data_IF_295753175282
#
_entry.id   IF_295753175282
#
_cell.length_a   1.000
_cell.length_b   1.000
_cell.length_c   1.000
_cell.angle_alpha   90.00
_cell.angle_beta   90.00
_cell.angle_gamma   90.00
#
_symmetry.space_group_name_H-M   'P 1'
#
loop_
_entity.id
_entity.type
_entity.pdbx_description
1 polymer ?
#
# COMPACT_ATOMS: atom_id res chain seq x y z
N UNK A 1 -15.86 4.69 13.72
CA UNK A 1 -16.63 4.54 12.39
C UNK A 1 -18.16 4.38 13.21
N UNK A 2 -19.03 4.93 12.38
CA UNK A 2 -20.44 4.80 12.75
C UNK A 2 -21.04 3.39 11.82
N UNK A 3 -21.57 2.72 12.24
CA UNK A 3 -22.34 1.76 11.80
C UNK A 3 -23.84 1.12 12.30
N UNK A 4 -24.98 0.71 11.24
CA UNK A 4 -26.37 0.00 11.67
C UNK A 4 -26.52 -0.54 13.24
N UNK A 5 -27.20 -0.53 14.07
CA UNK A 5 -27.61 -1.10 15.37
C UNK A 5 -28.16 -2.61 15.39
N UNK A 6 -28.31 -2.80 13.48
CA UNK A 6 -29.09 -4.42 12.62
C UNK A 6 -27.91 -4.94 12.51
N UNK A 7 -26.53 -4.66 12.18
CA UNK A 7 -25.41 -5.22 12.03
C UNK A 7 -24.70 -6.01 12.86
N UNK A 8 -24.26 -7.56 11.99
CA UNK A 8 -23.94 -8.41 13.19
C UNK A 8 -22.53 -8.58 13.49
N UNK A 9 -22.06 -9.10 14.87
CA UNK A 9 -21.00 -8.99 14.89
C UNK A 9 -20.76 -10.44 15.69
N UNK A 10 -19.23 -10.85 15.52
CA UNK A 10 -19.10 -11.87 16.38
C UNK A 10 -17.91 -11.16 17.60
N UNK A 11 -18.34 -11.64 18.73
CA UNK A 11 -17.77 -11.80 19.66
C UNK A 11 -16.10 -12.36 20.31
N UNK A 12 -15.20 -11.64 19.99
CA UNK A 12 -13.90 -12.31 20.03
C UNK A 12 -12.46 -11.34 18.99
N UNK A 13 -11.56 -12.16 19.09
CA UNK A 13 -10.50 -11.98 18.36
C UNK A 13 -10.40 -12.94 17.31
N UNK A 14 -9.90 -12.59 16.07
CA UNK A 14 -9.41 -13.38 14.93
C UNK A 14 -8.25 -14.00 15.60
N UNK A 15 -7.93 -15.56 15.82
CA UNK A 15 -7.18 -16.15 15.92
C UNK A 15 -5.84 -16.24 14.86
N UNK A 16 -4.89 -16.57 15.16
CA UNK A 16 -3.38 -16.59 14.66
C UNK A 16 -2.39 -15.18 14.68
N UNK A 17 -2.39 -14.77 15.80
CA UNK A 17 -1.68 -13.42 16.22
C UNK A 17 -0.53 -13.38 15.48
N UNK A 18 0.43 -14.61 15.94
CA UNK A 18 1.90 -14.98 15.79
C UNK A 18 2.07 -14.32 14.21
N UNK A 19 1.28 -14.37 13.15
CA UNK A 19 1.08 -14.50 11.49
C UNK A 19 1.69 -13.33 11.19
N UNK A 20 1.80 -12.18 12.52
CA UNK A 20 2.70 -11.02 11.75
C UNK A 20 4.13 -11.13 12.33
N UNK A 21 4.24 -11.96 12.87
CA UNK A 21 5.68 -12.26 13.56
C UNK A 21 6.25 -13.34 12.35
N UNK A 22 5.78 -13.79 10.97
CA UNK A 22 6.67 -14.50 10.54
C UNK A 22 7.32 -14.18 9.50
N UNK A 23 8.97 -14.73 9.52
CA UNK A 23 9.92 -14.61 8.05
C UNK A 23 9.68 -15.08 7.06
N UNK A 24 9.88 -14.87 5.58
CA UNK A 24 9.65 -15.42 4.92
C UNK A 24 11.56 -15.68 4.21
N UNK A 25 12.52 -15.36 4.93
CA UNK A 25 13.62 -15.92 4.70
C UNK A 25 13.83 -15.78 2.99
N UNK A 26 13.68 -16.36 2.08
CA UNK A 26 14.04 -16.44 1.14
C UNK A 26 13.16 -16.26 0.01
N UNK A 27 13.64 -15.66 -1.07
CA UNK A 27 12.99 -15.17 -1.87
C UNK A 27 11.84 -16.47 -2.67
N UNK A 28 12.01 -17.40 -2.73
CA UNK A 28 11.26 -18.85 -2.99
C UNK A 28 9.74 -18.63 -2.28
N UNK A 29 10.20 -18.88 -1.63
CA UNK A 29 9.16 -18.66 -0.11
C UNK A 29 8.09 -17.71 -0.55
N UNK A 30 8.45 -16.47 -1.31
CA UNK A 30 7.27 -15.18 -1.09
C UNK A 30 6.92 -15.35 -2.81
N UNK A 31 7.27 -16.52 -3.63
CA UNK A 31 7.24 -16.99 -4.92
C UNK A 31 5.80 -17.94 -4.51
N UNK A 32 6.32 -18.71 -3.62
CA UNK A 32 4.71 -19.93 -3.07
C UNK A 32 3.58 -19.25 -3.06
N UNK A 33 3.91 -17.84 -2.16
CA UNK A 33 2.49 -16.99 -2.36
C UNK A 33 1.46 -16.24 -3.00
N UNK A 34 2.57 -16.59 -4.73
CA UNK A 34 2.03 -15.73 -5.98
C UNK A 34 2.65 -14.43 -5.68
N UNK A 35 3.32 -14.32 -4.86
CA UNK A 35 3.99 -12.79 -5.26
C UNK A 35 5.40 -13.02 -6.39
N UNK A 36 5.16 -11.78 -7.54
CA UNK A 36 5.75 -11.49 -8.00
C UNK A 36 7.07 -10.81 -7.60
N UNK A 37 8.17 -10.83 -8.15
CA UNK A 37 9.43 -9.54 -7.86
C UNK A 37 8.47 -8.46 -7.97
N UNK A 38 9.08 -7.32 -7.54
CA UNK A 38 8.41 -5.52 -7.83
C UNK A 38 9.81 -4.53 -8.44
N UNK A 39 9.88 -4.45 -9.47
CA UNK A 39 10.65 -3.17 -9.51
C UNK A 39 10.84 -2.00 -9.52
N UNK A 40 12.09 -1.69 -9.10
CA UNK A 40 11.94 -0.12 -8.51
C UNK A 40 11.95 0.59 -9.63
N UNK A 41 11.33 2.15 -9.67
CA UNK A 41 10.67 2.88 -10.54
C UNK A 41 11.77 3.30 -10.97
N UNK A 42 13.25 3.56 -10.27
CA UNK A 42 14.47 4.19 -10.43
C UNK A 42 15.29 3.06 -11.14
N UNK A 43 15.39 1.94 -11.24
CA UNK A 43 15.08 1.24 -12.05
C UNK A 43 15.51 1.35 -13.54
N UNK A 44 14.14 2.00 -13.83
CA UNK A 44 13.84 1.51 -15.09
C UNK A 44 14.01 3.05 -15.76
N UNK A 45 13.53 3.44 -17.29
CA UNK A 45 13.91 4.70 -18.05
C UNK A 45 12.75 4.66 -17.37
N UNK A 46 12.99 6.43 -18.78
CA UNK A 46 12.41 7.81 -18.41
C UNK A 46 10.82 7.58 -18.74
N UNK A 47 10.91 6.80 -19.60
CA UNK A 47 9.00 6.26 -20.67
C UNK A 47 8.63 5.78 -19.95
N UNK A 48 9.02 4.47 -18.57
CA UNK A 48 8.47 3.18 -18.08
C UNK A 48 7.81 4.28 -16.86
N UNK A 49 8.64 4.67 -16.38
CA UNK A 49 8.06 5.63 -14.68
C UNK A 49 9.03 6.90 -14.52
N UNK A 50 8.07 7.94 -13.79
CA UNK A 50 8.53 9.40 -13.35
C UNK A 50 9.71 9.33 -12.74
N UNK A 51 10.32 7.81 -12.07
CA UNK A 51 11.64 7.68 -11.65
C UNK A 51 13.38 7.53 -12.43
N UNK A 52 12.44 7.11 -13.48
CA UNK A 52 13.83 6.24 -14.67
C UNK A 52 14.63 7.26 -14.79
N UNK A 53 15.55 6.95 -16.03
CA UNK A 53 16.65 7.48 -16.44
C UNK A 53 17.91 8.33 -15.25
N UNK A 54 18.90 8.95 -15.90
CA UNK A 54 19.94 9.79 -15.18
C UNK A 54 20.97 8.46 -15.51
N UNK A 55 22.31 9.42 -15.61
CA UNK A 55 23.27 8.36 -15.50
C UNK A 55 23.94 8.13 -14.40
N UNK A 56 24.02 6.62 -14.31
CA UNK A 56 24.13 6.17 -12.74
C UNK A 56 22.83 5.84 -12.02
N UNK A 57 23.10 5.71 -10.59
CA UNK A 57 21.96 5.79 -9.72
C UNK A 57 21.79 7.09 -9.36
N UNK A 58 20.91 7.75 -9.81
CA UNK A 58 20.29 9.04 -9.31
C UNK A 58 19.03 8.52 -7.79
N UNK A 59 18.48 9.38 -7.18
CA UNK A 59 17.56 9.87 -6.18
C UNK A 59 16.12 9.62 -6.39
N UNK A 60 16.18 10.13 -8.31
CA UNK A 60 14.94 10.26 -8.77
C UNK A 60 13.91 11.82 -8.31
N UNK A 61 13.00 12.01 -9.03
CA UNK A 61 12.23 12.18 -8.90
C UNK A 61 11.23 12.39 -7.40
N UNK A 62 10.44 13.79 -7.11
CA UNK A 62 9.37 14.00 -5.93
C UNK A 62 9.04 12.42 -6.11
N UNK A 63 8.64 11.75 -5.08
CA UNK A 63 7.82 10.23 -4.91
C UNK A 63 6.94 10.19 -5.40
N UNK A 64 6.29 9.37 -6.65
CA UNK A 64 5.39 9.18 -7.38
C UNK A 64 5.54 7.52 -7.62
N UNK A 65 3.97 8.00 -7.71
CA UNK A 65 3.43 6.41 -8.56
C UNK A 65 3.90 6.25 -9.66
N UNK A 66 3.65 4.88 -10.78
CA UNK A 66 3.71 5.03 -12.25
C UNK A 66 3.17 6.23 -13.12
N UNK A 67 1.80 6.30 -12.59
CA UNK A 67 1.16 7.19 -13.29
C UNK A 67 1.23 8.50 -12.62
N UNK A 68 2.07 9.32 -11.98
CA UNK A 68 2.99 10.43 -11.68
C UNK A 68 2.04 11.21 -10.42
N UNK A 69 1.25 10.11 -9.82
CA UNK A 69 0.46 10.89 -8.29
C UNK A 69 1.48 10.73 -7.06
N UNK A 70 1.48 11.73 -6.52
CA UNK A 70 2.09 11.44 -5.23
C UNK A 70 2.13 10.55 -4.42
N UNK A 71 3.24 9.81 -3.67
CA UNK A 71 2.84 8.41 -2.86
C UNK A 71 3.04 8.65 -1.63
N UNK A 72 3.82 9.82 -1.21
CA UNK A 72 4.00 10.23 -0.25
C UNK A 72 3.08 11.80 0.49
N UNK A 73 2.12 11.60 1.74
CA UNK A 73 1.44 12.30 2.20
C UNK A 73 0.04 12.89 1.54
N UNK A 74 -0.08 12.49 0.11
CA UNK A 74 -1.24 12.82 -0.19
C UNK A 74 -2.49 12.05 -0.11
N UNK A 75 -3.45 12.55 0.94
CA UNK A 75 -4.70 11.75 0.57
C UNK A 75 -5.46 11.56 -0.38
N UNK A 76 -5.76 10.11 -0.96
CA UNK A 76 -6.45 9.76 -2.17
C UNK A 76 -7.95 9.43 -1.86
N UNK A 77 -8.75 9.26 -0.72
CA UNK A 77 -10.27 9.39 0.12
C UNK A 77 -11.02 10.21 -0.87
N UNK A 78 -11.56 10.12 -1.73
CA UNK A 78 -12.93 10.66 -1.56
C UNK A 78 -13.74 10.17 -2.27
N UNK A 79 -14.78 10.11 -1.24
CA UNK A 79 -15.89 9.83 -1.33
C UNK A 79 -17.10 10.27 -0.08
N UNK A 80 -17.67 11.51 -0.62
CA UNK A 80 -18.60 12.21 0.42
C UNK A 80 -19.62 11.49 0.96
N UNK A 81 -20.04 10.63 0.32
CA UNK A 81 -21.28 9.89 0.70
C UNK A 81 -21.22 8.82 1.55
N UNK A 82 -19.99 8.61 1.74
CA UNK A 82 -19.28 7.89 3.11
C UNK A 82 -19.00 8.47 4.43
N UNK A 83 -18.69 9.85 3.81
CA UNK A 83 -18.18 10.61 5.25
C UNK A 83 -18.75 10.85 6.62
N UNK A 84 -20.37 10.65 6.39
CA UNK A 84 -21.27 10.85 7.37
C UNK A 84 -20.76 9.60 8.28
N UNK A 85 -20.36 8.67 8.11
CA UNK A 85 -19.84 7.32 8.86
C UNK A 85 -18.75 7.88 9.70
N UNK A 86 -18.19 8.53 9.55
CA UNK A 86 -16.38 8.73 10.00
C UNK A 86 -17.17 9.39 11.19
N UNK A 87 -16.77 8.89 12.46
CA UNK A 87 -16.45 10.54 13.44
C UNK A 87 -14.79 10.69 13.72
N UNK A 88 -14.04 9.62 13.34
CA UNK A 88 -12.54 10.28 13.79
C UNK A 88 -11.68 9.47 12.49
N UNK A 89 -10.65 10.25 11.87
CA UNK A 89 -9.88 9.60 10.88
C UNK A 89 -8.72 8.77 11.90
N UNK A 90 -8.17 7.54 11.11
CA UNK A 90 -7.05 6.48 11.52
C UNK A 90 -5.32 8.38 11.45
N UNK A 91 -4.81 8.23 12.51
CA UNK A 91 -3.99 8.76 12.87
C UNK A 91 -2.49 8.17 11.90
#
# INVERSE_FOLDING_TARGET
RKFSVECMATVGQVGNLDHENETYGKAGRTRWHGKKPTVRGVAMNPVDHPHGGGEGKVKGNHPQTPWAFPTLGKKTRNNKRTDKHIVERRK
#
